data_IF_749263509715
#
_entry.id   IF_749263509715
#
_cell.length_a   1.000
_cell.length_b   1.000
_cell.length_c   1.000
_cell.angle_alpha   90.00
_cell.angle_beta   90.00
_cell.angle_gamma   90.00
#
_symmetry.space_group_name_H-M   'P 1'
#
loop_
_entity.id
_entity.type
_entity.pdbx_description
1 polymer ?
#
# COMPACT_ATOMS: atom_id res chain seq x y z
N UNK A 1 6.00 -19.57 -0.05
CA UNK A 1 5.74 -18.78 -1.21
C UNK A 1 5.32 -17.83 -1.33
N UNK A 2 6.73 -16.58 -1.32
CA UNK A 2 6.99 -15.15 -1.76
C UNK A 2 6.69 -14.99 -2.94
N UNK A 3 5.78 -15.18 -3.91
CA UNK A 3 5.24 -14.50 -5.34
C UNK A 3 5.82 -13.78 -4.77
N UNK A 4 7.19 -12.41 -5.31
CA UNK A 4 7.93 -11.27 -5.62
C UNK A 4 6.44 -10.59 -6.52
N UNK A 5 5.46 -9.86 -6.32
CA UNK A 5 4.66 -9.37 -6.30
C UNK A 5 5.77 -8.35 -7.79
N UNK A 6 6.19 -8.40 -9.12
CA UNK A 6 6.65 -7.87 -9.77
C UNK A 6 5.79 -6.07 -10.78
N UNK A 7 4.79 -5.56 -9.33
CA UNK A 7 4.69 -4.33 -9.68
C UNK A 7 5.27 -3.44 -10.60
N UNK A 8 5.09 -3.51 -11.70
CA UNK A 8 5.47 -2.77 -12.60
C UNK A 8 5.03 -1.10 -12.22
N UNK A 9 5.19 -0.12 -11.57
CA UNK A 9 5.41 1.11 -11.12
C UNK A 9 5.26 2.28 -11.95
N UNK A 10 4.36 3.01 -12.46
CA UNK A 10 4.49 3.97 -13.17
C UNK A 10 4.38 5.12 -12.20
N UNK A 11 5.03 6.40 -11.99
CA UNK A 11 4.68 7.40 -11.65
C UNK A 11 3.48 7.41 -11.95
N UNK A 12 2.94 8.51 -11.10
CA UNK A 12 1.63 9.56 -11.22
C UNK A 12 1.24 10.49 -10.53
N UNK A 13 1.85 10.99 -9.52
CA UNK A 13 2.06 12.06 -8.65
C UNK A 13 2.80 12.06 -7.22
N UNK A 14 3.20 13.32 -7.27
CA UNK A 14 3.55 13.83 -5.31
C UNK A 14 2.48 14.79 -5.18
N UNK A 15 2.72 14.40 -3.43
CA UNK A 15 2.16 15.19 -2.69
C UNK A 15 2.50 15.44 -1.56
N UNK A 16 1.86 15.99 -0.36
CA UNK A 16 3.09 16.47 0.74
C UNK A 16 3.10 14.81 1.58
N UNK A 17 2.00 13.83 1.49
CA UNK A 17 2.52 13.03 2.12
C UNK A 17 3.58 11.61 1.07
N UNK A 18 3.90 12.08 -0.07
CA UNK A 18 5.16 10.94 -0.76
C UNK A 18 4.38 10.94 -2.23
N UNK A 19 4.82 9.75 -3.25
CA UNK A 19 4.40 9.72 -4.34
C UNK A 19 3.58 8.59 -4.76
N UNK A 20 2.88 8.99 -5.25
CA UNK A 20 1.62 7.66 -5.94
C UNK A 20 2.05 7.22 -7.27
N UNK A 21 2.19 6.13 -7.03
CA UNK A 21 2.15 5.20 -8.55
C UNK A 21 0.88 4.57 -8.82
N UNK A 22 0.69 4.44 -10.45
CA UNK A 22 -0.25 3.53 -11.18
C UNK A 22 0.28 2.09 -10.82
N UNK A 23 -0.61 0.85 -11.18
CA UNK A 23 -0.40 0.03 -11.00
C UNK A 23 -1.18 -0.98 -12.04
N UNK A 24 -0.74 -2.06 -12.53
CA UNK A 24 -1.94 -3.17 -12.62
C UNK A 24 -1.76 -4.15 -12.02
N UNK A 25 -2.03 -5.12 -11.35
CA UNK A 25 -2.56 -6.09 -10.60
C UNK A 25 -2.22 -7.53 -11.76
N UNK A 26 -1.83 -8.43 -11.26
CA UNK A 26 -2.01 -9.55 -11.98
C UNK A 26 -3.61 -10.31 -12.62
N UNK A 27 -4.62 -9.58 -11.49
CA UNK A 27 -6.22 -9.75 -12.68
C UNK A 27 -6.27 -8.16 -12.90
N UNK A 28 -5.50 -8.01 -13.87
CA UNK A 28 -5.84 -6.90 -14.33
C UNK A 28 -6.71 -5.55 -13.73
N UNK A 29 -6.45 -5.99 -12.42
CA UNK A 29 -6.98 -4.72 -11.76
C UNK A 29 -6.16 -3.29 -11.29
N UNK A 30 -6.44 -2.25 -12.04
CA UNK A 30 -5.92 -0.86 -12.21
C UNK A 30 -6.03 -0.55 -10.54
N UNK A 31 -4.59 0.13 -9.77
CA UNK A 31 -4.48 0.62 -8.96
C UNK A 31 -3.67 1.63 -8.65
N UNK A 32 -3.89 2.37 -7.43
CA UNK A 32 -2.85 3.79 -6.82
C UNK A 32 -1.96 2.66 -6.03
N UNK A 33 -0.63 2.94 -5.86
CA UNK A 33 0.36 2.40 -4.72
C UNK A 33 1.04 4.31 -4.06
N UNK A 34 0.25 4.27 -3.26
CA UNK A 34 1.00 5.33 -2.03
C UNK A 34 1.60 4.97 -1.03
N UNK A 35 3.17 5.18 -1.66
CA UNK A 35 3.79 5.38 -0.21
C UNK A 35 3.32 6.75 1.19
N UNK A 36 2.97 5.83 2.10
CA UNK A 36 2.75 6.62 3.41
C UNK A 36 3.88 6.20 4.26
N UNK A 37 4.86 7.58 4.71
CA UNK A 37 5.18 7.83 5.46
C UNK A 37 4.75 6.77 7.39
N UNK A 38 3.77 7.56 7.39
CA UNK A 38 3.00 7.20 8.85
C UNK A 38 1.57 5.77 8.75
N UNK A 39 1.76 4.71 8.85
CA UNK A 39 1.89 3.64 9.83
C UNK A 39 0.55 3.83 10.71
N UNK A 40 0.59 4.67 11.20
CA UNK A 40 -0.61 5.52 12.04
C UNK A 40 -2.29 5.56 10.83
N UNK A 41 -1.53 6.30 9.87
CA UNK A 41 -2.98 6.60 9.11
C UNK A 41 -3.40 5.28 8.00
N UNK A 42 -1.91 4.83 8.07
CA UNK A 42 -2.79 3.30 7.28
C UNK A 42 -3.55 2.76 7.67
N UNK A 43 -3.61 2.79 9.18
CA UNK A 43 -4.36 1.82 10.34
C UNK A 43 -5.77 2.21 10.07
N UNK A 44 -5.86 3.86 10.47
CA UNK A 44 -6.81 4.46 10.43
C UNK A 44 -8.20 4.65 8.92
N UNK A 45 -7.16 4.74 7.77
CA UNK A 45 -7.68 4.60 6.46
C UNK A 45 -8.04 3.19 6.35
N UNK A 46 -7.58 2.41 6.63
CA UNK A 46 -8.15 0.98 6.36
C UNK A 46 -9.43 0.49 7.00
N UNK A 47 -9.77 1.25 8.09
CA UNK A 47 -11.20 1.22 8.76
C UNK A 47 -12.05 1.94 7.78
N UNK A 48 -11.81 2.76 7.24
CA UNK A 48 -13.20 3.72 6.48
C UNK A 48 -13.38 2.98 5.20
N UNK A 49 -14.60 2.65 5.43
CA UNK A 49 -15.58 1.71 4.37
C UNK A 49 -16.75 2.74 4.30
N UNK A 50 -16.74 3.25 3.35
CA UNK A 50 -18.27 4.18 2.74
C UNK A 50 -18.27 4.28 1.07
N UNK A 51 -18.80 4.36 0.49
CA UNK A 51 -18.86 5.05 -1.14
C UNK A 51 -18.24 5.84 -1.69
N UNK A 52 -17.91 7.16 -0.46
CA UNK A 52 -17.43 8.53 -1.04
C UNK A 52 -15.99 8.29 -0.53
N UNK A 53 -15.77 7.03 -0.17
CA UNK A 53 -13.72 6.92 0.25
C UNK A 53 -12.97 5.84 -0.69
N UNK A 54 -12.02 6.31 -0.96
CA UNK A 54 -11.05 5.81 -1.57
C UNK A 54 -11.30 4.09 -1.35
N UNK A 55 -11.20 3.13 -1.84
CA UNK A 55 -11.35 1.39 -1.26
C UNK A 55 -9.88 1.20 -1.18
N UNK A 56 -9.42 0.95 0.40
CA UNK A 56 -8.47 0.51 0.53
C UNK A 56 -8.02 -1.47 -0.04
N UNK A 57 -7.75 -1.57 -0.47
CA UNK A 57 -7.49 -2.78 -1.24
C UNK A 57 -6.50 -3.85 -0.37
N UNK A 58 -5.69 -2.89 0.44
CA UNK A 58 -4.09 -3.81 1.36
C UNK A 58 -3.31 -2.81 1.54
N UNK A 59 -2.30 -2.71 2.56
CA UNK A 59 -1.10 -2.33 2.61
C UNK A 59 0.01 -3.42 2.78
N UNK A 60 1.24 -2.79 2.79
CA UNK A 60 2.62 -3.09 2.55
C UNK A 60 3.70 -2.19 3.91
N UNK A 61 3.63 -3.39 4.91
CA UNK A 61 4.56 -2.91 5.73
C UNK A 61 6.50 -3.55 5.15
N UNK A 62 6.93 -2.22 4.86
CA UNK A 62 8.45 -2.98 4.33
C UNK A 62 9.51 -2.62 5.50
N UNK A 63 9.78 -3.82 6.31
CA UNK A 63 10.43 -3.27 7.47
C UNK A 63 11.03 -4.96 8.01
N UNK A 64 12.04 -4.90 8.37
CA UNK A 64 12.15 -6.21 8.93
C UNK A 64 11.39 -6.55 10.06
N UNK A 65 10.54 -8.02 9.70
CA UNK A 65 10.24 -8.47 10.93
C UNK A 65 11.07 -9.16 11.60
N UNK A 66 12.28 -8.32 12.37
CA UNK A 66 12.74 -9.22 13.00
C UNK A 66 12.06 -10.34 14.35
N UNK A 67 11.91 -11.43 14.02
CA UNK A 67 10.90 -12.19 15.01
C UNK A 67 11.51 -11.71 16.39
N UNK A 68 10.81 -10.76 16.92
CA UNK A 68 10.66 -11.14 18.35
C UNK A 68 9.89 -12.67 18.74
N UNK A 69 10.73 -13.08 18.61
CA UNK A 69 11.17 -14.83 19.31
C UNK A 69 12.14 -14.43 20.65
N UNK A 70 11.64 -14.30 21.81
CA UNK A 70 12.64 -14.34 23.02
C UNK A 70 11.73 -13.39 24.29
N UNK A 71 10.77 -14.42 24.35
CA UNK A 71 10.97 -14.89 25.82
C UNK A 71 9.30 -15.43 26.54
#
# INVERSE_FOLDING_TARGET
MHSKLQLKLKPAGIGSYGRVYFAILDNEKHVAVKNLMLLKMAQMISRLKHENFVEILGYCVEGNVSQQNNL
#
